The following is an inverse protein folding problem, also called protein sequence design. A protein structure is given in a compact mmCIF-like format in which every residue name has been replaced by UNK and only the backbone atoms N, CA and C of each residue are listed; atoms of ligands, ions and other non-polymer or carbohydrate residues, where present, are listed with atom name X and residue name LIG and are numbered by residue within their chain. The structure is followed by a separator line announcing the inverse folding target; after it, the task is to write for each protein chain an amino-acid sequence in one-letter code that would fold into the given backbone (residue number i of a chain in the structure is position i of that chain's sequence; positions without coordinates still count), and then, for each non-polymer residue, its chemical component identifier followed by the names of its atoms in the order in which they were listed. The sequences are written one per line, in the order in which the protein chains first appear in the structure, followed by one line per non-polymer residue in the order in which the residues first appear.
data_IF_022965829392
#
_entry.id   IF_022965829392
#
_cell.length_a   1.000
_cell.length_b   1.000
_cell.length_c   1.000
_cell.angle_alpha   90.00
_cell.angle_beta   90.00
_cell.angle_gamma   90.00
#
_symmetry.space_group_name_H-M   'P 1'
#
loop_
_entity.id
_entity.type
_entity.pdbx_description
1 polymer ?
#
# COMPACT_ATOMS: atom_id res chain seq x y z
N UNK A 1 -17.41 -1.78 -2.32
CA UNK A 1 -17.83 -1.74 -1.01
C UNK A 1 -17.97 -0.30 -0.31
N UNK A 2 -19.36 -0.67 0.10
CA UNK A 2 -19.73 0.90 0.74
C UNK A 2 -19.68 0.79 2.18
N UNK A 3 -19.67 1.05 3.23
CA UNK A 3 -19.61 1.33 4.83
C UNK A 3 -20.56 2.16 5.22
N UNK A 4 -21.25 1.92 5.84
CA UNK A 4 -22.44 2.42 6.08
C UNK A 4 -22.99 3.36 7.48
N UNK A 5 -22.30 2.25 8.72
CA UNK A 5 -21.73 2.94 9.97
C UNK A 5 -20.67 2.09 10.72
N UNK A 6 -19.65 2.69 11.43
CA UNK A 6 -18.45 2.10 11.79
C UNK A 6 -18.05 2.62 13.45
N UNK A 7 -18.15 1.69 14.47
CA UNK A 7 -17.45 1.88 15.94
C UNK A 7 -15.49 1.57 15.38
N UNK A 8 -15.07 2.66 16.24
CA UNK A 8 -13.46 2.22 16.29
C UNK A 8 -13.35 1.54 17.72
N UNK A 9 -12.86 0.66 17.70
CA UNK A 9 -11.86 -0.04 18.75
C UNK A 9 -10.31 -0.45 19.02
N UNK A 10 -9.76 -0.37 19.94
CA UNK A 10 -8.45 -0.44 20.11
C UNK A 10 -8.03 -2.01 20.80
N UNK A 11 -8.86 -2.76 21.26
CA UNK A 11 -8.48 -4.10 21.79
C UNK A 11 -8.66 -5.07 20.91
N UNK A 12 -7.82 -5.64 20.58
CA UNK A 12 -7.92 -7.13 19.34
C UNK A 12 -8.52 -7.87 19.47
N UNK A 13 -8.84 -8.29 21.28
CA UNK A 13 -9.80 -9.26 21.22
C UNK A 13 -11.28 -9.13 20.66
N UNK A 14 -11.98 -7.88 20.64
CA UNK A 14 -13.07 -7.51 19.78
C UNK A 14 -12.85 -8.30 18.55
N UNK A 15 -11.88 -8.27 17.73
CA UNK A 15 -12.01 -8.88 16.41
C UNK A 15 -12.87 -10.17 16.14
N UNK A 16 -12.96 -11.05 17.35
CA UNK A 16 -13.41 -12.50 17.17
C UNK A 16 -14.94 -12.50 17.23
N UNK A 17 -15.33 -11.17 16.74
CA UNK A 17 -16.95 -11.55 16.80
C UNK A 17 -18.00 -11.48 16.00
N UNK A 18 -17.30 -12.32 15.06
CA UNK A 18 -17.81 -12.39 13.76
C UNK A 18 -18.50 -11.50 12.19
N UNK A 19 -18.04 -10.03 12.77
CA UNK A 19 -18.14 -9.26 11.71
C UNK A 19 -17.32 -8.55 11.11
N UNK A 20 -17.64 -7.82 10.50
CA UNK A 20 -16.45 -7.04 9.76
C UNK A 20 -15.58 -5.94 9.86
N UNK A 21 -14.15 -5.89 10.03
CA UNK A 21 -13.44 -5.24 10.42
C UNK A 21 -12.46 -4.58 9.39
N UNK A 22 -12.06 -3.55 9.41
CA UNK A 22 -10.83 -2.97 8.70
C UNK A 22 -9.70 -2.83 9.88
N UNK A 23 -9.05 -3.12 10.18
CA UNK A 23 -7.99 -3.91 10.54
C UNK A 23 -6.06 -2.84 9.59
N UNK A 24 -6.29 -1.67 10.34
CA UNK A 24 -4.86 -1.08 10.12
C UNK A 24 -3.43 -1.04 11.01
N UNK A 25 -2.44 -1.48 10.55
CA UNK A 25 -1.28 -1.58 11.77
C UNK A 25 -0.23 -0.67 11.20
N UNK A 26 0.65 -0.21 11.78
CA UNK A 26 1.54 1.21 11.68
C UNK A 26 2.32 -0.28 11.39
N UNK A 27 4.03 0.33 10.96
CA UNK A 27 5.21 -0.46 11.23
C UNK A 27 5.74 -0.22 12.88
N UNK A 28 5.35 0.63 13.14
CA UNK A 28 5.57 1.22 15.23
C UNK A 28 4.81 0.32 16.04
N UNK A 29 4.01 -0.49 15.65
CA UNK A 29 2.94 -0.98 16.34
C UNK A 29 1.86 -0.32 16.21
N UNK A 30 0.99 1.05 16.11
CA UNK A 30 -0.26 1.30 16.42
C UNK A 30 -0.97 0.65 15.69
N UNK A 31 -2.27 0.46 16.20
CA UNK A 31 -3.02 -0.20 15.49
C UNK A 31 -4.08 0.85 15.56
N UNK A 32 -5.45 0.49 14.88
CA UNK A 32 -6.64 0.89 14.23
C UNK A 32 -7.86 0.09 14.03
N UNK A 33 -8.64 -0.74 14.95
CA UNK A 33 -9.68 -1.41 14.41
C UNK A 33 -11.10 -0.95 13.99
N UNK A 34 -11.36 -0.92 12.79
CA UNK A 34 -13.07 -0.39 12.28
C UNK A 34 -13.91 -1.44 12.32
N UNK A 35 -14.93 -1.55 13.36
CA UNK A 35 -16.25 -2.51 13.09
C UNK A 35 -17.11 -2.10 12.04
N UNK A 36 -17.61 -2.53 10.95
CA UNK A 36 -18.65 -1.98 9.87
C UNK A 36 -20.12 -2.84 10.65
N UNK A 37 -20.90 -2.21 10.38
CA UNK A 37 -22.59 -2.72 10.56
C UNK A 37 -22.71 -3.42 9.85
N UNK A 38 -22.74 -3.02 8.39
CA UNK A 38 -23.03 -3.47 6.83
C UNK A 38 -21.91 -3.23 6.22
N UNK A 39 -21.99 -4.45 5.13
CA UNK A 39 -21.27 -4.41 3.91
C UNK A 39 -21.73 -5.20 2.82
N UNK A 40 -21.47 -4.36 1.40
CA UNK A 40 -22.15 -4.28 0.48
C UNK A 40 -21.33 -4.55 -0.67
N UNK A 41 -21.81 -5.27 -1.42
CA UNK A 41 -20.77 -5.85 -2.74
C UNK A 41 -21.16 -4.83 -3.76
N UNK A 42 -20.32 -3.42 -3.47
CA UNK A 42 -20.45 -2.36 -4.86
C UNK A 42 -18.96 -1.74 -5.34
N UNK A 43 -19.16 -1.84 -7.11
CA UNK A 43 -18.03 -1.27 -7.61
C UNK A 43 -17.52 0.15 -7.15
N UNK A 44 -16.42 0.32 -6.87
CA UNK A 44 -16.21 1.50 -7.03
C UNK A 44 -16.01 2.46 -7.53
N UNK A 45 -16.28 3.33 -7.41
CA UNK A 45 -16.56 4.99 -8.06
C UNK A 45 -15.62 5.33 -8.09
N UNK A 46 -15.24 5.59 -9.70
CA UNK A 46 -14.03 6.93 -10.29
C UNK A 46 -14.33 7.60 -10.09
N UNK A 47 -13.44 8.38 -9.55
CA UNK A 47 -13.05 9.80 -8.91
C UNK A 47 -11.95 10.87 -9.86
N UNK A 48 -12.08 11.60 -9.61
CA UNK A 48 -10.95 12.36 -10.36
C UNK A 48 -10.06 12.92 -9.05
N UNK A 49 -9.01 12.73 -9.39
CA UNK A 49 -7.92 13.10 -9.07
C UNK A 49 -7.31 15.00 -9.26
N UNK A 50 -7.43 15.14 -8.30
CA UNK A 50 -6.67 16.65 -8.07
C UNK A 50 -5.32 16.80 -8.14
N UNK A 51 -4.60 17.16 -9.32
CA UNK A 51 -3.33 17.41 -9.27
C UNK A 51 -2.85 18.83 -7.76
N UNK A 52 -1.99 18.23 -7.17
CA UNK A 52 -1.50 18.68 -6.16
C UNK A 52 -0.04 19.92 -7.01
N UNK A 53 -0.29 20.76 -6.39
CA UNK A 53 0.24 22.44 -6.83
C UNK A 53 1.76 22.71 -6.76
N UNK A 54 2.47 21.90 -5.67
CA UNK A 54 3.51 21.98 -5.02
C UNK A 54 4.09 20.65 -5.20
N UNK A 55 5.50 20.48 -5.96
CA UNK A 55 6.25 19.73 -5.90
C UNK A 55 6.42 18.45 -4.42
N UNK A 56 6.53 17.31 -4.90
CA UNK A 56 6.30 16.34 -3.24
C UNK A 56 8.03 16.15 -3.07
N UNK A 57 7.92 16.14 -1.53
CA UNK A 57 9.32 16.34 -0.90
C UNK A 57 9.37 14.83 -0.62
N UNK A 58 11.07 14.19 -1.41
CA UNK A 58 11.32 12.98 -1.10
C UNK A 58 12.50 12.94 -0.15
N UNK A 59 11.83 11.96 1.12
CA UNK A 59 12.67 11.34 2.16
C UNK A 59 14.39 11.15 1.56
N UNK A 60 14.79 11.05 0.50
CA UNK A 60 16.38 10.74 -0.09
C UNK A 60 16.11 11.50 -1.15
N UNK A 61 16.77 12.02 -1.62
CA UNK A 61 17.56 12.79 -3.03
C UNK A 61 18.15 11.68 -3.45
N UNK A 62 18.57 11.81 -4.58
CA UNK A 62 19.10 11.24 -6.03
C UNK A 62 20.73 10.26 -5.19
N UNK A 63 21.31 11.21 -4.53
CA UNK A 63 22.51 10.85 -4.37
C UNK A 63 22.48 9.97 -3.09
N UNK A 64 21.83 10.38 -2.17
CA UNK A 64 21.45 9.73 -0.65
C UNK A 64 20.84 8.14 -1.17
N UNK A 65 19.56 8.18 -2.23
CA UNK A 65 19.36 6.86 -2.79
C UNK A 65 20.40 6.24 -3.20
N UNK A 66 21.10 6.28 -4.12
CA UNK A 66 22.38 5.87 -4.78
C UNK A 66 23.21 5.47 -3.77
N UNK A 67 24.13 5.90 -2.47
CA UNK A 67 24.46 5.46 -1.49
C UNK A 67 23.50 4.69 -0.40
N UNK A 68 22.31 4.25 -0.32
CA UNK A 68 21.69 3.91 0.01
C UNK A 68 21.59 2.51 -0.43
N UNK A 69 21.36 1.82 -2.07
CA UNK A 69 21.32 1.29 -2.37
C UNK A 69 22.82 0.58 -2.65
N UNK A 70 23.96 1.49 -2.66
CA UNK A 70 25.30 0.53 -2.83
C UNK A 70 25.73 0.22 -1.60
N UNK A 71 25.19 0.50 0.24
CA UNK A 71 25.21 -0.21 1.11
C UNK A 71 24.60 -1.58 1.16
N UNK A 72 22.84 -1.43 0.82
CA UNK A 72 22.09 -2.67 0.40
C UNK A 72 23.33 -3.95 -0.67
N UNK A 73 23.82 -3.58 -1.45
CA UNK A 73 24.52 -4.87 -2.24
C UNK A 73 25.96 -4.67 -1.50
N UNK A 74 26.44 -4.27 -1.01
CA UNK A 74 27.32 -4.30 0.10
C UNK A 74 27.15 -5.37 1.35
N UNK A 75 25.90 -5.13 1.99
CA UNK A 75 25.54 -5.88 3.22
C UNK A 75 24.96 -7.45 1.99
N UNK A 76 24.17 -7.14 1.03
CA UNK A 76 24.21 -8.83 0.23
C UNK A 76 25.09 -9.59 -0.37
N UNK A 77 26.21 -8.78 -0.49
CA UNK A 77 27.26 -9.27 -1.03
C UNK A 77 28.12 -10.24 0.04
N UNK A 78 28.12 -9.40 1.53
CA UNK A 78 28.58 -9.93 3.00
C UNK A 78 27.90 -10.91 3.41
N UNK A 79 26.56 -11.35 2.66
CA UNK A 79 25.93 -12.40 3.13
C UNK A 79 25.12 -11.90 4.26
N UNK A 80 25.19 -10.49 4.94
CA UNK A 80 24.04 -10.21 6.04
C UNK A 80 22.73 -10.11 5.96
N UNK A 81 22.67 -9.75 4.72
CA UNK A 81 21.11 -9.86 4.19
C UNK A 81 21.00 -10.54 2.34
N UNK A 82 19.88 -11.42 2.67
CA UNK A 82 19.67 -11.68 1.01
C UNK A 82 18.52 -11.33 0.03
N UNK A 83 17.70 -10.51 0.56
CA UNK A 83 17.16 -9.16 -0.18
C UNK A 83 16.65 -7.89 1.14
N UNK A 84 16.38 -6.91 0.30
CA UNK A 84 16.17 -5.49 1.07
C UNK A 84 14.85 -4.53 -0.01
N UNK A 85 14.04 -3.86 0.74
CA UNK A 85 13.20 -3.51 0.05
C UNK A 85 13.70 -2.11 0.16
N UNK A 86 14.47 -1.56 -1.03
CA UNK A 86 14.64 -0.21 -1.31
C UNK A 86 13.64 1.24 -1.03
N UNK A 87 13.47 1.51 0.05
CA UNK A 87 11.79 2.07 0.50
C UNK A 87 11.97 3.75 0.07
N UNK A 88 11.85 4.42 -0.24
CA UNK A 88 11.39 5.88 -0.77
C UNK A 88 10.08 6.57 -0.49
N UNK A 89 10.05 7.96 0.66
CA UNK A 89 8.99 8.40 1.12
C UNK A 89 8.83 9.48 0.19
N UNK A 90 7.25 9.79 -0.34
CA UNK A 90 7.40 11.11 -0.70
C UNK A 90 6.03 11.38 -0.23
N UNK A 91 6.23 12.73 0.60
CA UNK A 91 5.20 13.40 1.33
C UNK A 91 5.25 14.88 0.51
N UNK A 92 4.03 15.34 1.20
CA UNK A 92 3.46 16.34 0.55
C UNK A 92 2.36 17.00 1.09
N UNK A 93 2.78 17.81 1.85
CA UNK A 93 1.39 18.51 3.33
C UNK A 93 0.11 19.13 2.11
N UNK A 94 -0.98 19.03 2.32
CA UNK A 94 -2.62 19.42 1.67
C UNK A 94 -2.58 20.20 2.29
N UNK A 95 -2.52 21.19 3.36
CA UNK A 95 -2.87 22.07 4.08
C UNK A 95 -4.51 22.14 4.91
N UNK A 96 -5.26 22.98 4.69
CA UNK A 96 -6.83 22.75 4.90
C UNK A 96 -7.23 22.01 3.81
N UNK A 97 -7.19 22.04 2.47
CA UNK A 97 -7.30 21.42 1.47
C UNK A 97 -8.11 19.80 2.26
N UNK A 98 -9.22 19.88 1.80
CA UNK A 98 -10.00 18.23 1.89
C UNK A 98 -9.76 17.37 1.00
N UNK A 99 -8.67 17.14 0.65
CA UNK A 99 -8.12 16.02 -0.66
C UNK A 99 -8.57 14.85 -0.34
N UNK A 100 -9.71 13.85 -0.98
CA UNK A 100 -9.70 12.34 -1.55
C UNK A 100 -9.08 11.60 -1.66
N UNK A 101 -8.11 10.59 -1.29
CA UNK A 101 -7.48 9.55 -2.03
C UNK A 101 -7.86 9.23 -2.82
N UNK A 102 -9.12 8.87 -3.17
CA UNK A 102 -10.43 8.15 -3.71
C UNK A 102 -10.15 8.71 -5.46
N UNK A 103 -9.52 9.64 -5.57
CA UNK A 103 -8.83 10.06 -7.01
C UNK A 103 -8.29 9.52 -7.64
N UNK A 104 -6.74 9.40 -6.40
CA UNK A 104 -5.47 8.59 -6.53
C UNK A 104 -5.71 7.20 -6.51
N UNK A 105 -6.42 6.79 -5.93
CA UNK A 105 -6.54 5.48 -6.14
C UNK A 105 -7.33 4.75 -7.49
N UNK A 106 -8.34 5.68 -7.95
CA UNK A 106 -8.51 5.76 -9.14
C UNK A 106 -7.60 5.78 -10.32
N UNK A 107 -6.62 6.86 -10.41
CA UNK A 107 -5.61 6.62 -11.08
C UNK A 107 -4.61 5.30 -11.27
N UNK A 108 -4.20 4.79 -10.36
CA UNK A 108 -3.62 4.04 -9.85
C UNK A 108 -4.44 2.47 -9.95
N UNK A 109 -5.46 2.53 -10.35
CA UNK A 109 -6.05 0.88 -10.43
C UNK A 109 -6.42 1.54 -11.99
N UNK A 110 -5.83 2.52 -12.74
CA UNK A 110 -5.84 2.92 -13.89
C UNK A 110 -4.89 2.68 -14.72
N UNK A 111 -3.79 3.42 -13.95
CA UNK A 111 -2.17 2.94 -14.74
C UNK A 111 -1.51 2.06 -14.07
N UNK A 112 -1.67 1.32 -12.80
CA UNK A 112 -0.97 0.16 -12.16
C UNK A 112 -2.24 -0.84 -11.96
N UNK A 113 -3.01 -1.53 -12.36
CA UNK A 113 -3.98 -2.33 -11.90
C UNK A 113 -2.93 -3.51 -11.30
N UNK A 114 -3.58 -3.85 -9.83
CA UNK A 114 -3.06 -5.16 -9.27
C UNK A 114 -3.89 -5.51 -8.42
N UNK A 115 -4.28 -6.78 -8.24
CA UNK A 115 -4.98 -7.67 -7.84
C UNK A 115 -5.37 -7.42 -6.88
N UNK A 116 -4.33 -6.89 -5.74
CA UNK A 116 -4.43 -6.76 -4.46
C UNK A 116 -5.00 -5.33 -4.24
N UNK A 117 -5.03 -4.45 -4.64
CA UNK A 117 -5.59 -2.80 -4.36
C UNK A 117 -6.77 -2.53 -3.64
N UNK A 118 -6.13 -2.41 -2.61
CA UNK A 118 -7.76 -1.59 -1.93
C UNK A 118 -7.33 -0.10 -1.95
N UNK A 119 -8.81 0.50 -1.07
CA UNK A 119 -8.54 1.67 -0.84
C UNK A 119 -9.53 1.76 0.75
N UNK A 120 -8.80 2.12 1.51
CA UNK A 120 -9.62 2.08 2.96
C UNK A 120 -9.57 3.87 3.40
N UNK A 121 -10.81 4.31 4.11
CA UNK A 121 -11.10 5.19 4.93
C UNK A 121 -12.04 4.89 5.92
N UNK A 122 -11.41 5.46 6.50
CA UNK A 122 -11.76 5.75 8.34
C UNK A 122 -11.30 7.03 9.02
N UNK A 123 -12.15 7.31 10.09
CA UNK A 123 -11.73 8.47 10.53
C UNK A 123 -10.59 8.45 10.85
N UNK A 124 -10.04 9.91 10.50
CA UNK A 124 -8.57 10.65 10.62
C UNK A 124 -7.38 9.15 9.68
N UNK A 125 -7.57 8.65 8.39
CA UNK A 125 -7.01 7.99 7.97
C UNK A 125 -7.41 7.65 6.67
N UNK A 126 -6.61 7.42 5.43
CA UNK A 126 -7.43 7.31 4.11
C UNK A 126 -6.10 6.62 3.40
N UNK A 127 -6.45 5.36 2.77
CA UNK A 127 -4.80 4.73 2.32
C UNK A 127 -5.46 4.47 1.15
N UNK A 128 -4.60 4.40 -0.05
CA UNK A 128 -4.97 4.00 -1.56
C UNK A 128 -3.70 3.25 -1.89
N UNK A 129 -4.03 1.99 -1.71
CA UNK A 129 -3.05 0.82 -2.08
C UNK A 129 -3.09 0.22 -3.18
N UNK A 130 -2.33 0.15 -4.42
CA UNK A 130 -1.84 -0.74 -5.32
C UNK A 130 -0.98 -2.11 -4.72
N UNK A 131 -0.94 -3.03 -3.60
CA UNK A 131 -0.26 -3.71 -4.32
C UNK A 131 -0.68 -5.19 -4.79
N UNK A 132 0.56 -5.57 -5.28
CA UNK A 132 0.78 -6.34 -6.47
C UNK A 132 0.62 -8.23 -5.81
N UNK A 133 1.00 -7.89 -4.49
CA UNK A 133 1.01 -9.21 -3.50
C UNK A 133 -0.05 -9.68 -2.28
N UNK A 134 -0.04 -10.56 -2.55
CA UNK A 134 -1.31 -10.51 -1.43
C UNK A 134 0.33 -11.40 -0.29
N UNK A 135 -0.27 -10.67 0.84
CA UNK A 135 0.80 -11.03 2.08
C UNK A 135 -0.03 -12.30 2.94
N UNK A 136 -1.13 -12.44 3.33
CA UNK A 136 -1.64 -13.69 4.06
C UNK A 136 -3.12 -13.50 3.60
N UNK A 137 -4.27 -14.37 3.20
CA UNK A 137 -5.50 -14.84 3.24
C UNK A 137 -5.32 -15.92 4.56
N UNK A 138 -7.02 -16.09 5.18
CA UNK A 138 -7.38 -17.14 5.80
C UNK A 138 -9.00 -17.63 5.48
N UNK A 139 -9.31 -18.58 4.91
CA UNK A 139 -10.64 -18.79 4.72
C UNK A 139 -10.69 -20.37 5.62
N UNK A 140 -11.55 -20.60 6.57
CA UNK A 140 -11.46 -21.14 8.10
C UNK A 140 -10.19 -21.62 7.91
N UNK A 141 -9.58 -23.01 7.86
CA UNK A 141 -8.21 -23.60 8.05
C UNK A 141 -7.35 -23.15 6.79
N UNK A 142 -7.64 -22.92 5.89
CA UNK A 142 -6.74 -22.62 4.43
C UNK A 142 -6.22 -21.63 4.87
N UNK A 143 -4.57 -21.26 4.47
CA UNK A 143 -3.81 -20.26 4.61
C UNK A 143 -4.02 -19.85 3.07
N UNK A 144 -3.34 -18.46 2.55
CA UNK A 144 -2.85 -18.57 0.98
C UNK A 144 -2.24 -17.46 1.21
N UNK A 145 -1.17 -17.60 0.20
CA UNK A 145 -0.15 -16.83 0.36
C UNK A 145 0.36 -16.12 -1.07
N UNK A 146 0.51 -15.21 -2.13
CA UNK A 146 1.08 -14.88 -2.99
C UNK A 146 2.18 -13.95 -3.38
N UNK A 147 3.43 -14.25 -2.90
CA UNK A 147 4.50 -13.61 -3.04
C UNK A 147 4.88 -13.46 -4.44
N UNK A 148 5.08 -12.23 -5.07
CA UNK A 148 5.82 -11.89 -6.10
C UNK A 148 7.09 -12.44 -6.32
N UNK A 149 7.31 -13.36 -7.25
CA UNK A 149 9.52 -13.25 -7.31
C UNK A 149 9.48 -13.16 -8.51
N UNK A 150 10.57 -12.04 -8.68
CA UNK A 150 10.77 -11.72 -10.18
C UNK A 150 12.47 -11.46 -9.94
N UNK A 151 13.48 -11.98 -9.93
CA UNK A 151 14.83 -12.30 -10.35
C UNK A 151 15.31 -12.31 -11.83
N UNK A 152 16.19 -11.02 -12.11
CA UNK A 152 16.45 -10.90 -13.50
C UNK A 152 18.05 -11.13 -13.48
N UNK A 153 18.76 -11.57 -13.99
CA UNK A 153 19.85 -11.64 -14.69
C UNK A 153 19.67 -10.43 -15.02
N UNK A 154 21.48 -9.54 -15.21
CA UNK A 154 21.54 -8.76 -14.83
C UNK A 154 21.94 -8.61 -16.76
N UNK A 155 22.58 -9.80 -17.13
CA UNK A 155 22.58 -9.53 -19.03
C UNK A 155 20.76 -9.97 -19.34
N UNK A 156 20.01 -9.67 -18.82
CA UNK A 156 18.85 -9.72 -19.40
C UNK A 156 17.84 -8.88 -19.76
N UNK A 157 19.10 -7.57 -19.57
CA UNK A 157 18.19 -6.10 -18.87
C UNK A 157 18.66 -5.61 -20.39
N UNK A 158 17.69 -5.82 -21.43
CA UNK A 158 17.66 -4.92 -22.77
C UNK A 158 17.38 -3.08 -22.21
N UNK A 159 18.30 -2.14 -22.40
CA UNK A 159 18.20 -0.78 -22.66
C UNK A 159 16.60 -0.15 -22.62
N UNK A 160 15.49 -0.94 -23.30
CA UNK A 160 14.49 -0.93 -23.37
C UNK A 160 13.40 -1.15 -23.14
N UNK A 161 13.49 -1.28 -21.78
CA UNK A 161 11.80 -1.17 -21.00
C UNK A 161 10.68 -0.56 -21.44
N UNK A 162 10.23 -0.77 -22.54
CA UNK A 162 9.02 -0.33 -22.99
C UNK A 162 7.86 -1.13 -21.76
N UNK A 163 7.04 -0.31 -21.13
CA UNK A 163 5.86 -0.97 -20.35
C UNK A 163 5.04 -1.20 -21.58
N UNK A 164 4.80 -2.63 -21.74
CA UNK A 164 3.38 -2.48 -22.73
C UNK A 164 2.41 -2.52 -21.77
N UNK A 165 1.41 -1.60 -22.14
CA UNK A 165 0.24 -1.51 -21.08
C UNK A 165 -0.71 -2.56 -21.15
#
# INVERSE_FOLDING_TARGET
MRWITWRMYRDPRQLDDGNFWAVVVTFEGEYQFVRFKKVEEKKFETRDWTVLERPWISSLDEMDYMAYVSRIRHAISEGGVYQVNACRILHHYLGERDVSLAGLFSRLQSANPAPYSQYVKIPGLEIASASPELFLSRTGRQLKTSPIKGTLFFSDISPTWQCNT
#
